data_IF_754666742109
#
_entry.id   IF_754666742109
#
_cell.length_a   1.000
_cell.length_b   1.000
_cell.length_c   1.000
_cell.angle_alpha   90.00
_cell.angle_beta   90.00
_cell.angle_gamma   90.00
#
_symmetry.space_group_name_H-M   'P 1'
#
loop_
_entity.id
_entity.type
_entity.pdbx_description
1 polymer ?
#
# COMPACT_ATOMS: atom_id res chain seq x y z
N UNK A 1 5.78 9.41 -4.02
CA UNK A 1 7.42 9.83 -3.68
C UNK A 1 8.26 9.04 -3.76
N UNK A 2 9.34 8.60 -4.74
CA UNK A 2 10.38 7.54 -4.22
C UNK A 2 11.63 8.32 -3.76
N UNK A 3 11.94 7.50 -2.91
CA UNK A 3 12.59 7.75 -2.19
C UNK A 3 14.35 7.37 -2.22
N UNK A 4 15.48 7.93 -1.99
CA UNK A 4 17.32 7.51 -2.31
C UNK A 4 17.10 6.27 -2.20
N UNK A 5 16.45 5.42 -0.68
CA UNK A 5 16.89 4.11 -0.85
C UNK A 5 16.11 3.29 -1.36
N UNK A 6 15.45 3.58 -2.76
CA UNK A 6 14.31 2.54 -3.55
C UNK A 6 13.02 2.70 -2.68
N UNK A 7 12.80 2.56 -1.55
CA UNK A 7 11.53 2.73 -0.81
C UNK A 7 10.26 3.98 -1.26
N UNK A 8 9.03 3.55 -1.21
CA UNK A 8 8.43 4.68 -1.56
C UNK A 8 7.45 5.00 -0.50
N UNK A 9 7.13 6.10 -0.77
CA UNK A 9 6.71 7.31 0.34
C UNK A 9 5.25 7.58 -0.36
N UNK A 10 3.60 8.13 0.11
CA UNK A 10 2.56 8.72 -0.07
C UNK A 10 2.80 9.85 0.72
N UNK A 11 2.61 11.06 -0.19
CA UNK A 11 2.48 12.30 0.27
C UNK A 11 0.78 12.54 -0.10
N UNK A 12 0.12 12.64 1.30
CA UNK A 12 -1.31 13.00 1.28
C UNK A 12 -1.58 13.98 2.23
N UNK A 13 -3.12 13.73 2.98
CA UNK A 13 -2.63 15.07 4.41
C UNK A 13 -2.27 14.51 4.92
N UNK A 14 -1.34 13.06 5.28
CA UNK A 14 -0.08 12.67 5.61
C UNK A 14 1.08 11.62 5.37
N UNK A 15 1.66 11.86 5.49
CA UNK A 15 2.83 11.17 4.67
C UNK A 15 3.13 9.95 5.23
N UNK A 16 3.51 8.75 5.10
CA UNK A 16 3.42 7.04 4.98
C UNK A 16 4.65 6.19 4.51
N UNK A 17 5.08 5.43 4.80
CA UNK A 17 5.70 4.66 3.83
C UNK A 17 4.90 3.65 3.14
N UNK A 18 4.94 3.55 1.77
CA UNK A 18 4.16 2.77 0.92
C UNK A 18 4.42 1.40 0.40
N UNK A 19 3.49 0.86 0.62
CA UNK A 19 3.73 -0.65 -0.12
C UNK A 19 4.48 -0.58 -1.50
N UNK A 20 5.15 -1.00 -1.31
CA UNK A 20 6.08 -1.21 -3.06
C UNK A 20 5.29 -1.75 -3.71
N UNK A 21 4.91 -3.16 -4.21
CA UNK A 21 4.22 -3.74 -4.49
C UNK A 21 2.46 -3.32 -5.00
N UNK A 22 2.15 -2.72 -4.14
CA UNK A 22 0.73 -1.86 -4.63
C UNK A 22 1.29 -0.38 -5.26
N UNK A 23 2.14 -0.24 -4.95
CA UNK A 23 2.73 1.57 -6.11
C UNK A 23 3.23 0.44 -7.26
N UNK A 24 3.78 -0.49 -7.70
CA UNK A 24 4.17 -1.05 -8.65
C UNK A 24 2.88 -1.25 -9.50
N UNK A 25 2.03 -1.69 -8.95
CA UNK A 25 0.84 -2.20 -9.24
C UNK A 25 0.10 -1.25 -9.79
N UNK A 26 -0.07 -0.33 -9.19
CA UNK A 26 -0.97 1.20 -9.49
C UNK A 26 -0.07 1.49 -10.67
N UNK A 27 1.45 1.77 -10.47
CA UNK A 27 2.46 2.22 -12.08
C UNK A 27 2.17 1.51 -13.49
N UNK A 28 2.03 0.50 -12.87
CA UNK A 28 1.86 -0.40 -14.23
C UNK A 28 0.28 -0.43 -14.53
N UNK A 29 -0.70 -0.37 -14.15
CA UNK A 29 -1.92 0.27 -14.49
C UNK A 29 -1.58 1.33 -15.34
N UNK A 30 -1.21 2.80 -15.22
CA UNK A 30 -0.53 3.79 -15.46
C UNK A 30 -0.14 3.14 -16.89
N UNK A 31 1.50 2.65 -16.56
CA UNK A 31 1.98 2.28 -17.66
C UNK A 31 1.00 1.61 -19.25
N UNK A 32 0.22 0.67 -18.76
CA UNK A 32 -0.67 0.15 -19.46
C UNK A 32 -1.98 0.77 -20.16
N UNK A 33 -2.72 1.58 -19.38
CA UNK A 33 -2.91 2.70 -20.00
C UNK A 33 -3.64 2.93 -20.90
N UNK A 34 -4.87 2.41 -22.01
CA UNK A 34 -4.31 2.93 -23.20
C UNK A 34 -5.89 3.88 -23.55
N UNK A 35 -4.53 5.12 -24.63
CA UNK A 35 -5.85 5.99 -24.68
C UNK A 35 -6.78 5.61 -25.98
N UNK A 36 -8.11 5.67 -25.62
CA UNK A 36 -9.44 5.48 -26.28
C UNK A 36 -9.75 6.50 -27.55
N UNK A 37 -9.22 7.67 -27.12
CA UNK A 37 -10.20 8.59 -27.70
C UNK A 37 -9.30 9.87 -27.33
N UNK A 38 -8.85 11.04 -28.61
CA UNK A 38 -8.31 12.00 -28.24
C UNK A 38 -9.13 13.17 -28.40
N UNK A 39 -9.59 13.89 -27.53
CA UNK A 39 -11.29 14.64 -27.50
C UNK A 39 -10.83 15.51 -27.68
N UNK A 40 -9.97 16.78 -27.54
CA UNK A 40 -9.22 17.98 -27.57
C UNK A 40 -7.71 18.24 -27.41
N UNK A 41 -7.20 18.70 -28.33
CA UNK A 41 -5.89 18.70 -28.57
C UNK A 41 -6.12 20.68 -28.38
N UNK A 42 -5.19 21.76 -27.65
CA UNK A 42 -5.41 23.04 -27.35
C UNK A 42 -6.64 23.54 -26.47
N UNK A 43 -6.97 22.51 -25.62
CA UNK A 43 -8.20 22.61 -24.35
C UNK A 43 -7.65 23.85 -23.68
N UNK A 44 -8.62 24.65 -23.69
CA UNK A 44 -8.69 25.76 -22.54
C UNK A 44 -9.36 25.59 -21.18
N UNK A 45 -9.28 26.68 -20.54
CA UNK A 45 -9.59 26.63 -18.82
C UNK A 45 -10.92 26.45 -19.06
N UNK A 46 -11.93 26.81 -20.14
CA UNK A 46 -13.64 26.43 -20.39
C UNK A 46 -13.63 24.88 -20.71
N UNK A 47 -12.55 24.37 -21.71
CA UNK A 47 -12.74 22.98 -21.23
C UNK A 47 -12.48 21.83 -20.56
N UNK A 48 -11.68 22.53 -19.80
CA UNK A 48 -11.32 21.65 -18.95
C UNK A 48 -12.10 21.90 -17.42
N UNK A 49 -12.90 23.04 -17.35
CA UNK A 49 -13.99 23.03 -16.78
C UNK A 49 -15.11 22.28 -17.04
N UNK A 50 -15.29 22.10 -17.95
CA UNK A 50 -16.65 21.41 -18.73
C UNK A 50 -17.02 19.74 -18.61
N UNK A 51 -14.99 19.38 -18.77
CA UNK A 51 -14.93 18.16 -18.56
C UNK A 51 -14.56 17.56 -17.13
N UNK A 52 -14.70 18.87 -16.18
CA UNK A 52 -14.35 18.36 -14.79
C UNK A 52 -12.84 17.96 -14.37
N UNK A 53 -11.95 18.45 -15.71
CA UNK A 53 -10.85 18.19 -15.01
C UNK A 53 -10.15 19.45 -14.35
N UNK A 54 -10.59 20.71 -14.28
CA UNK A 54 -10.29 21.76 -13.04
C UNK A 54 -10.44 21.49 -11.69
N UNK A 55 -11.47 20.48 -11.60
CA UNK A 55 -11.47 19.95 -9.79
C UNK A 55 -11.70 18.96 -10.15
N UNK A 56 -10.58 18.09 -11.01
CA UNK A 56 -10.99 16.42 -10.74
C UNK A 56 -11.23 15.28 -9.40
N UNK A 57 -11.75 14.72 -9.78
CA UNK A 57 -12.38 13.40 -8.74
C UNK A 57 -10.87 13.04 -8.44
N UNK A 58 -9.58 12.74 -9.04
CA UNK A 58 -8.50 12.11 -8.93
C UNK A 58 -7.41 12.84 -9.70
N UNK A 59 -6.45 14.07 -8.44
CA UNK A 59 -5.31 14.13 -9.31
C UNK A 59 -3.97 13.26 -8.52
N UNK A 60 -3.15 12.36 -9.51
CA UNK A 60 -2.19 11.29 -9.29
C UNK A 60 -0.76 12.37 -9.48
N UNK A 61 -0.01 12.71 -8.15
CA UNK A 61 1.44 12.84 -8.93
C UNK A 61 2.22 12.23 -8.28
N UNK A 62 3.38 11.84 -9.11
CA UNK A 62 4.24 10.42 -9.17
C UNK A 62 6.00 11.81 -9.32
N UNK A 63 6.13 11.72 -8.07
CA UNK A 63 7.50 12.61 -7.43
C UNK A 63 8.98 11.50 -7.79
N UNK A 64 9.66 11.47 -8.41
CA UNK A 64 11.09 10.55 -8.54
C UNK A 64 12.17 11.19 -8.82
N UNK A 65 13.36 10.64 -8.58
CA UNK A 65 14.72 10.90 -8.85
C UNK A 65 15.48 9.87 -9.63
N UNK A 66 16.05 10.06 -10.63
CA UNK A 66 16.99 9.31 -12.06
C UNK A 66 18.46 10.04 -11.75
N UNK A 67 19.33 8.84 -12.03
CA UNK A 67 20.47 9.20 -12.02
C UNK A 67 20.42 9.79 -13.19
N UNK A 68 20.19 9.80 -14.83
CA UNK A 68 20.16 10.70 -15.64
C UNK A 68 19.45 11.73 -15.86
N UNK A 69 18.46 11.94 -15.35
CA UNK A 69 17.01 12.98 -15.57
C UNK A 69 17.04 14.09 -14.27
N UNK A 70 17.80 13.71 -13.06
CA UNK A 70 17.72 14.05 -11.89
C UNK A 70 15.93 13.97 -11.25
N UNK A 71 15.88 15.05 -10.65
CA UNK A 71 14.61 15.20 -9.80
C UNK A 71 13.30 15.39 -11.09
N UNK A 72 12.10 14.62 -10.98
CA UNK A 72 11.22 14.63 -11.96
C UNK A 72 10.08 14.76 -11.18
N UNK A 73 8.87 15.26 -11.53
CA UNK A 73 7.58 15.12 -11.59
C UNK A 73 6.76 14.99 -12.51
N UNK A 74 5.84 14.03 -12.22
CA UNK A 74 4.68 13.92 -13.32
C UNK A 74 3.06 13.84 -12.86
N UNK A 75 2.17 14.45 -13.15
CA UNK A 75 0.86 14.56 -12.82
C UNK A 75 -0.05 14.33 -13.78
N UNK A 76 -0.66 13.33 -13.53
CA UNK A 76 -2.41 12.96 -14.65
C UNK A 76 -3.48 13.58 -13.30
N UNK A 77 -4.71 14.52 -14.23
CA UNK A 77 -5.89 14.40 -13.32
C UNK A 77 -6.93 13.65 -14.39
N UNK A 78 -8.09 13.10 -13.66
CA UNK A 78 -8.93 12.40 -13.99
C UNK A 78 -10.32 12.97 -13.73
N UNK A 79 -11.06 13.45 -14.56
CA UNK A 79 -12.40 14.37 -14.70
C UNK A 79 -13.62 13.55 -14.53
N UNK A 80 -14.40 13.93 -15.53
CA UNK A 80 -15.80 13.42 -15.82
C UNK A 80 -15.45 12.10 -16.57
N UNK A 81 -16.47 10.68 -16.12
CA UNK A 81 -16.10 9.57 -16.63
C UNK A 81 -17.98 9.38 -16.76
N UNK A 82 -18.38 8.30 -18.32
CA UNK A 82 -18.94 7.41 -18.04
C UNK A 82 -19.42 6.36 -17.92
N UNK A 83 -19.82 5.26 -18.86
CA UNK A 83 -19.71 3.95 -18.30
C UNK A 83 -18.76 3.19 -19.09
N UNK A 84 -18.05 3.63 -19.89
CA UNK A 84 -17.40 3.36 -20.56
C UNK A 84 -15.57 3.86 -20.79
N UNK A 85 -15.26 5.29 -20.33
CA UNK A 85 -14.83 6.29 -20.38
C UNK A 85 -14.60 6.88 -19.30
N UNK A 86 -13.26 7.73 -19.17
CA UNK A 86 -12.83 8.56 -17.95
C UNK A 86 -11.91 9.82 -19.12
N UNK A 87 -12.19 11.28 -19.06
CA UNK A 87 -11.12 11.95 -18.78
C UNK A 87 -10.33 12.47 -18.49
N UNK A 88 -9.25 12.79 -19.02
CA UNK A 88 -7.94 12.52 -18.38
C UNK A 88 -7.05 13.66 -19.06
N UNK A 89 -5.75 14.19 -18.11
CA UNK A 89 -5.10 14.43 -18.90
C UNK A 89 -3.34 15.01 -17.86
N UNK A 90 -2.76 15.22 -18.43
CA UNK A 90 -1.41 15.37 -17.92
C UNK A 90 -1.21 17.06 -17.92
N UNK A 91 -0.98 17.47 -16.25
CA UNK A 91 -1.17 18.39 -15.84
C UNK A 91 -0.27 20.09 -16.80
N UNK A 92 0.88 19.13 -17.37
CA UNK A 92 1.70 20.30 -17.79
C UNK A 92 1.15 20.19 -19.43
N UNK A 93 0.03 19.60 -20.06
CA UNK A 93 -0.60 19.48 -21.48
C UNK A 93 -1.85 20.46 -21.90
N UNK A 94 -1.94 20.62 -22.97
CA UNK A 94 -3.22 21.03 -22.96
C UNK A 94 -4.12 19.99 -23.82
N UNK A 95 -3.76 18.70 -23.64
CA UNK A 95 -4.31 17.93 -24.26
C UNK A 95 -5.41 17.21 -23.09
N UNK A 96 -6.46 16.46 -23.66
CA UNK A 96 -7.91 15.81 -23.17
C UNK A 96 -7.85 14.53 -24.41
N UNK A 97 -7.80 13.32 -22.89
CA UNK A 97 -7.77 12.42 -23.58
C UNK A 97 -8.96 11.67 -22.98
N UNK A 98 -9.20 10.33 -23.80
CA UNK A 98 -9.98 9.59 -22.80
C UNK A 98 -9.48 8.25 -22.82
N UNK A 99 -9.15 7.45 -21.50
CA UNK A 99 -9.05 6.21 -21.09
C UNK A 99 -9.85 5.24 -20.65
N UNK A 100 -9.68 4.23 -20.73
CA UNK A 100 -10.95 3.03 -20.41
C UNK A 100 -11.23 3.18 -19.17
N UNK A 101 -12.45 3.55 -18.88
CA UNK A 101 -12.92 3.24 -17.23
C UNK A 101 -12.44 2.04 -16.64
N UNK A 102 -12.60 1.23 -17.28
CA UNK A 102 -11.88 0.10 -16.58
C UNK A 102 -10.61 -0.37 -16.01
N UNK A 103 -9.63 0.64 -16.29
CA UNK A 103 -8.14 0.45 -15.96
C UNK A 103 -8.26 2.09 -14.92
N UNK A 104 -8.76 2.96 -15.19
CA UNK A 104 -8.66 3.97 -14.31
C UNK A 104 -9.43 3.42 -12.84
N UNK A 105 -10.81 2.13 -12.74
CA UNK A 105 -11.43 2.35 -11.63
C UNK A 105 -10.22 1.52 -10.51
N UNK A 106 -9.53 0.92 -11.93
CA UNK A 106 -8.09 0.03 -10.93
C UNK A 106 -7.08 0.97 -9.83
N UNK A 107 -7.21 2.46 -9.99
CA UNK A 107 -6.48 3.30 -9.39
C UNK A 107 -6.35 3.52 -7.99
N UNK A 108 -5.60 3.55 -6.90
CA UNK A 108 -5.95 3.55 -5.41
C UNK A 108 -6.41 5.81 -5.74
N UNK A 109 -8.14 5.15 -5.34
CA UNK A 109 -9.05 6.70 -4.85
C UNK A 109 -8.53 7.43 -3.61
N UNK A 110 -8.06 6.18 -2.44
CA UNK A 110 -7.77 6.69 -1.51
C UNK A 110 -6.34 6.82 -1.02
N UNK A 111 -5.43 7.47 -0.45
CA UNK A 111 -4.00 7.34 -0.15
C UNK A 111 -3.48 6.58 0.45
N UNK A 112 -4.15 6.15 1.32
CA UNK A 112 -4.09 5.03 2.51
C UNK A 112 -4.05 3.65 1.83
N UNK A 113 -4.86 3.67 0.55
CA UNK A 113 -5.04 1.75 -0.27
C UNK A 113 -3.47 1.44 -0.24
N UNK A 114 -2.35 2.94 -0.45
CA UNK A 114 -0.89 2.51 -0.98
C UNK A 114 -0.04 2.47 0.24
N UNK A 115 -0.58 2.48 1.52
CA UNK A 115 0.10 2.36 2.95
C UNK A 115 0.40 1.18 2.76
N UNK A 116 2.20 0.96 3.70
CA UNK A 116 3.14 -0.26 3.84
C UNK A 116 2.19 -0.94 4.81
N UNK A 117 1.97 -2.17 4.28
CA UNK A 117 1.01 -3.07 4.78
C UNK A 117 1.70 -4.24 6.00
N UNK A 118 2.88 -3.88 6.24
CA UNK A 118 3.56 -4.40 7.23
C UNK A 118 3.33 -3.89 8.68
N UNK A 119 2.69 -4.90 9.32
CA UNK A 119 2.55 -4.42 11.04
C UNK A 119 3.62 -4.42 11.49
N UNK A 120 4.21 -5.58 11.70
CA UNK A 120 5.73 -5.92 12.03
C UNK A 120 6.61 -7.05 11.58
N UNK A 121 7.70 -6.76 11.90
CA UNK A 121 8.62 -7.72 11.71
C UNK A 121 9.54 -7.95 12.54
N UNK A 122 10.11 -8.99 13.16
CA UNK A 122 10.82 -9.31 13.98
C UNK A 122 11.51 -11.14 14.21
N UNK A 123 13.10 -10.87 14.08
CA UNK A 123 13.67 -12.46 14.03
C UNK A 123 13.25 -13.56 15.19
N UNK A 124 13.15 -14.93 14.89
CA UNK A 124 13.16 -15.53 15.73
C UNK A 124 14.58 -15.22 16.90
N UNK A 125 15.87 -15.51 16.46
CA UNK A 125 16.21 -15.12 17.79
C UNK A 125 16.19 -13.41 18.55
N UNK A 126 15.43 -12.54 17.91
CA UNK A 126 15.06 -11.63 18.76
C UNK A 126 14.36 -12.02 19.78
N UNK A 127 13.25 -13.36 20.07
CA UNK A 127 12.19 -13.39 20.95
C UNK A 127 13.00 -14.16 22.25
N UNK A 128 12.83 -13.33 23.57
CA UNK A 128 13.40 -14.35 24.99
C UNK A 128 11.91 -15.01 25.23
N UNK A 129 10.85 -15.17 25.30
CA UNK A 129 9.69 -16.24 25.47
C UNK A 129 8.68 -15.82 24.93
N UNK A 130 7.83 -16.53 24.86
CA UNK A 130 6.63 -16.64 24.18
C UNK A 130 5.43 -16.78 25.44
N UNK A 131 4.66 -16.18 25.69
CA UNK A 131 2.92 -16.92 26.50
C UNK A 131 1.96 -17.27 25.17
N UNK A 132 1.83 -18.79 25.36
CA UNK A 132 0.40 -18.80 24.55
C UNK A 132 -0.95 -19.40 25.52
N UNK A 133 -1.81 -18.56 25.40
CA UNK A 133 -2.81 -19.10 25.95
C UNK A 133 -3.76 -19.56 25.28
N UNK A 134 -4.07 -20.62 25.48
CA UNK A 134 -5.31 -21.92 24.94
C UNK A 134 -6.33 -21.92 26.46
N UNK A 135 -7.79 -21.52 25.69
CA UNK A 135 -8.66 -21.78 27.12
C UNK A 135 -8.81 -21.20 28.55
N UNK A 136 -7.98 -20.43 28.24
CA UNK A 136 -7.79 -19.14 29.67
C UNK A 136 -6.47 -19.88 30.77
N UNK A 137 -5.63 -20.86 29.70
CA UNK A 137 -4.77 -21.41 30.24
C UNK A 137 -3.00 -21.00 29.80
N UNK A 138 -2.55 -19.89 30.51
CA UNK A 138 -1.30 -19.25 29.77
C UNK A 138 -0.36 -20.61 30.19
N UNK A 139 0.22 -20.44 28.63
CA UNK A 139 2.02 -21.39 29.07
C UNK A 139 2.84 -20.71 28.17
N UNK A 140 3.79 -20.40 29.47
CA UNK A 140 5.03 -19.84 29.19
C UNK A 140 6.37 -20.49 28.33
N UNK A 141 6.82 -19.87 27.04
CA UNK A 141 7.92 -21.02 26.54
C UNK A 141 9.43 -19.54 26.74
N UNK A 142 10.35 -20.31 27.51
CA UNK A 142 11.78 -19.09 26.97
C UNK A 142 12.79 -19.86 26.47
N UNK A 143 13.15 -18.59 25.62
CA UNK A 143 14.18 -19.34 24.69
C UNK A 143 15.56 -19.71 25.07
N UNK A 144 16.29 -20.58 25.13
CA UNK A 144 17.65 -21.05 25.09
C UNK A 144 18.62 -20.80 23.88
N UNK A 145 19.57 -20.31 24.24
CA UNK A 145 20.95 -19.93 23.47
C UNK A 145 21.18 -21.14 21.81
N UNK A 146 20.93 -22.15 22.50
CA UNK A 146 20.75 -23.00 21.62
C UNK A 146 19.65 -23.07 20.41
N UNK A 147 18.80 -22.44 19.90
CA UNK A 147 17.73 -22.62 19.27
C UNK A 147 16.49 -23.70 20.25
N UNK A 148 17.02 -24.35 21.03
CA UNK A 148 15.97 -24.79 21.46
C UNK A 148 15.06 -24.01 22.80
N UNK A 149 13.94 -24.45 23.28
CA UNK A 149 12.69 -23.60 24.50
C UNK A 149 13.37 -24.88 25.64
N UNK A 150 12.14 -23.69 26.66
CA UNK A 150 12.27 -24.62 28.28
C UNK A 150 10.33 -23.73 28.31
N UNK A 151 10.17 -24.59 29.44
CA UNK A 151 8.44 -24.38 29.74
C UNK A 151 8.49 -23.73 31.20
N UNK A 152 7.63 -23.48 31.55
CA UNK A 152 7.78 -22.94 32.76
C UNK A 152 8.12 -23.46 34.12
N UNK A 153 8.28 -24.78 34.14
CA UNK A 153 9.23 -25.76 34.93
C UNK A 153 10.43 -25.97 34.67
N UNK A 154 10.98 -25.08 33.44
CA UNK A 154 12.46 -25.28 33.24
C UNK A 154 12.76 -26.30 32.35
N UNK A 155 11.81 -27.35 32.01
CA UNK A 155 12.10 -28.81 31.35
C UNK A 155 11.89 -28.27 29.60
N UNK A 156 13.27 -28.20 29.64
CA UNK A 156 13.71 -28.14 27.79
C UNK A 156 12.96 -29.45 27.18
N UNK A 157 12.32 -28.60 25.89
CA UNK A 157 11.61 -29.24 24.67
C UNK A 157 12.52 -29.93 24.15
N UNK A 158 11.80 -31.17 23.65
CA UNK A 158 12.61 -32.05 22.54
C UNK A 158 12.39 -31.32 21.29
N UNK A 159 13.10 -31.82 20.55
CA UNK A 159 13.98 -30.79 19.20
C UNK A 159 12.97 -30.52 18.36
N UNK A 160 11.92 -31.50 18.20
CA UNK A 160 10.47 -31.90 17.26
C UNK A 160 10.12 -30.53 17.90
N UNK A 161 9.58 -30.61 18.91
CA UNK A 161 8.73 -29.59 19.85
C UNK A 161 9.26 -27.68 19.64
N UNK A 162 10.54 -27.62 20.00
CA UNK A 162 11.68 -26.40 19.15
C UNK A 162 11.29 -26.37 18.18
N UNK A 163 11.49 -26.91 17.36
CA UNK A 163 11.38 -26.99 15.81
C UNK A 163 10.12 -26.20 15.31
N UNK A 164 9.02 -26.78 15.87
CA UNK A 164 7.39 -26.20 15.81
C UNK A 164 7.18 -24.80 16.21
N UNK A 165 7.63 -24.64 17.75
CA UNK A 165 7.81 -23.40 17.85
C UNK A 165 8.76 -22.34 17.54
N UNK A 166 9.78 -22.73 17.10
CA UNK A 166 10.29 -21.35 16.14
C UNK A 166 9.79 -21.40 14.64
N UNK A 167 9.00 -22.41 14.28
CA UNK A 167 8.28 -22.00 12.69
C UNK A 167 7.31 -21.54 12.80
N UNK A 168 6.84 -21.34 14.08
CA UNK A 168 5.50 -20.65 14.28
C UNK A 168 5.66 -19.30 15.02
N UNK A 169 7.00 -19.35 15.52
CA UNK A 169 7.25 -17.69 15.86
C UNK A 169 7.46 -17.13 14.85
N UNK A 170 8.13 -17.60 13.19
CA UNK A 170 8.59 -17.59 12.10
C UNK A 170 7.73 -16.64 11.41
N UNK A 171 6.29 -17.75 11.36
CA UNK A 171 5.10 -17.26 10.74
C UNK A 171 4.72 -16.16 11.29
N UNK A 172 4.79 -15.72 12.57
CA UNK A 172 4.13 -14.55 13.07
C UNK A 172 4.82 -13.40 13.66
N UNK A 173 6.30 -13.52 13.29
CA UNK A 173 7.18 -12.80 13.36
C UNK A 173 6.94 -11.72 11.94
N UNK A 174 6.29 -11.94 11.08
CA UNK A 174 6.04 -11.41 9.72
C UNK A 174 4.41 -11.18 9.96
N UNK A 175 3.93 -9.92 10.65
CA UNK A 175 2.54 -9.97 9.69
C UNK A 175 2.15 -8.75 9.04
N UNK A 176 1.32 -8.58 7.93
CA UNK A 176 1.04 -8.03 7.13
C UNK A 176 -0.58 -8.22 7.42
N UNK A 177 -0.99 -6.50 6.96
CA UNK A 177 -2.36 -6.48 6.69
C UNK A 177 -2.63 -7.21 5.29
N UNK A 178 -3.75 -7.62 4.67
CA UNK A 178 -4.32 -8.01 3.36
C UNK A 178 -4.41 -6.70 3.08
N UNK A 179 -5.32 -6.03 3.48
CA UNK A 179 -5.90 -4.83 2.59
C UNK A 179 -6.05 -3.50 3.76
N UNK A 180 -6.01 -2.56 3.15
CA UNK A 180 -6.65 -1.12 3.89
C UNK A 180 -7.96 -1.15 3.72
N UNK A 181 -8.68 -0.94 4.57
CA UNK A 181 -10.55 -0.58 4.30
C UNK A 181 -11.07 0.32 4.36
N UNK A 182 -9.66 1.71 5.31
CA UNK A 182 -10.49 2.72 5.89
C UNK A 182 -9.15 3.21 7.03
N UNK A 183 -9.87 4.42 7.26
CA UNK A 183 -8.75 5.20 8.24
C UNK A 183 -9.62 5.38 9.43
N UNK A 184 -8.98 5.83 11.10
CA UNK A 184 -9.53 6.46 11.79
C UNK A 184 -10.94 5.74 11.96
N UNK A 185 -11.55 6.38 13.73
CA UNK A 185 -12.64 5.96 14.51
C UNK A 185 -13.70 5.63 13.49
N UNK A 186 -13.93 6.36 12.27
CA UNK A 186 -15.14 6.46 12.17
C UNK A 186 -15.23 5.33 10.76
N UNK A 187 -14.15 4.81 10.25
CA UNK A 187 -13.72 3.58 9.54
C UNK A 187 -14.27 2.09 10.43
N UNK A 188 -13.30 2.28 11.70
CA UNK A 188 -13.80 1.28 12.43
C UNK A 188 -15.23 1.02 13.13
N UNK A 189 -15.94 2.04 13.00
CA UNK A 189 -17.19 1.89 13.53
C UNK A 189 -18.21 1.34 12.37
N UNK A 190 -17.86 1.84 11.08
CA UNK A 190 -18.53 1.30 9.71
C UNK A 190 -18.36 -0.07 9.75
N UNK A 191 -16.95 -0.58 10.05
CA UNK A 191 -16.67 -2.29 9.73
C UNK A 191 -16.80 -3.30 10.58
N UNK A 192 -17.98 -2.65 11.89
CA UNK A 192 -18.61 -3.25 13.25
C UNK A 192 -17.47 -4.08 13.58
N UNK A 193 -15.89 -3.68 13.62
CA UNK A 193 -15.29 -4.31 14.21
C UNK A 193 -15.21 -4.05 15.47
N UNK A 194 -15.47 -5.24 16.46
CA UNK A 194 -15.53 -4.79 18.06
C UNK A 194 -13.94 -4.98 18.59
#
# INVERSE_FOLDING_TARGET
NRQPDNSWQVNGKRTFPADTLLVNNMLATIRDGQIIDFVKDNATTVDFKKEGLDIPWMNLQIDGKSATSGAWSESISFGTFDTSRVLSRLNIEPTIVALNRAQAILLPKEDFKLRDRRLWSFATNQVAAITITLKNKPTRFQRLPNATWSNAQNKVLDQIQSAMLEESIYRMGVMAAVEWIGEGNAAVKAAAIK
#
